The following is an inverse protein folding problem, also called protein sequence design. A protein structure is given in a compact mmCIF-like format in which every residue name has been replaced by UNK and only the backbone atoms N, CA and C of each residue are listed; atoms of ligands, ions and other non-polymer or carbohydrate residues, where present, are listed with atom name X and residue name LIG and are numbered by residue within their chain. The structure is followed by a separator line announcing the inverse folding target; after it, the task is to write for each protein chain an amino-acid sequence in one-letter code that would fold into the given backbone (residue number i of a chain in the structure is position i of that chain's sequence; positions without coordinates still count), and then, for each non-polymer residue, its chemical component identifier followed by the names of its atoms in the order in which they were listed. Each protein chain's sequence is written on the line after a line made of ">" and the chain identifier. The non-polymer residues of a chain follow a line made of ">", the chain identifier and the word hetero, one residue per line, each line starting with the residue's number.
data_IF_718334547006
#
_entry.id   IF_718334547006
#
_cell.length_a   1.000
_cell.length_b   1.000
_cell.length_c   1.000
_cell.angle_alpha   90.00
_cell.angle_beta   90.00
_cell.angle_gamma   90.00
#
_symmetry.space_group_name_H-M   'P 1'
#
loop_
_entity.id
_entity.type
_entity.pdbx_description
1 polymer ?
#
# COMPACT_ATOMS: atom_id res chain seq x y z
N UNK A 1 -15.69 -45.48 -45.28
CA UNK A 1 -16.28 -43.69 -45.34
C UNK A 1 -16.37 -43.75 -43.97
N UNK A 2 -15.72 -42.63 -43.33
CA UNK A 2 -15.12 -42.07 -41.93
C UNK A 2 -15.59 -42.97 -40.60
N UNK A 3 -14.73 -43.00 -39.74
CA UNK A 3 -14.24 -41.67 -39.26
C UNK A 3 -12.75 -41.89 -37.61
N UNK A 4 -12.18 -41.31 -38.04
CA UNK A 4 -11.48 -40.75 -37.18
C UNK A 4 -12.02 -40.23 -35.45
N UNK A 5 -11.34 -40.48 -34.75
CA UNK A 5 -9.96 -40.20 -34.21
C UNK A 5 -10.05 -40.26 -31.88
N UNK A 6 -8.93 -40.88 -31.79
CA UNK A 6 -8.41 -40.55 -30.13
C UNK A 6 -9.44 -39.68 -29.53
N UNK A 7 -8.96 -40.84 -28.26
CA UNK A 7 -8.72 -40.03 -26.72
C UNK A 7 -8.38 -41.45 -25.95
N UNK A 8 -7.01 -41.81 -25.31
CA UNK A 8 -7.17 -42.38 -23.86
C UNK A 8 -5.42 -42.09 -23.87
N UNK A 9 -5.00 -40.98 -23.64
CA UNK A 9 -3.51 -40.85 -22.52
C UNK A 9 -4.17 -40.42 -21.06
N UNK A 10 -3.80 -41.53 -20.52
CA UNK A 10 -4.36 -40.97 -18.84
C UNK A 10 -2.91 -40.83 -18.20
N UNK A 11 -2.49 -39.92 -17.43
CA UNK A 11 -1.32 -39.76 -16.88
C UNK A 11 -1.49 -38.68 -15.35
N UNK A 12 -2.11 -39.95 -14.31
CA UNK A 12 -2.68 -39.52 -12.71
C UNK A 12 -0.74 -38.82 -12.35
N UNK A 13 -0.59 -37.60 -12.29
CA UNK A 13 0.46 -37.05 -11.25
C UNK A 13 -0.03 -36.82 -9.92
N UNK A 14 0.70 -37.52 -9.11
CA UNK A 14 0.49 -38.13 -7.79
C UNK A 14 0.62 -36.31 -6.69
N UNK A 15 0.14 -37.06 -5.95
CA UNK A 15 0.27 -35.98 -4.55
C UNK A 15 1.90 -36.59 -3.99
N UNK A 16 2.82 -35.65 -3.93
CA UNK A 16 3.50 -36.00 -2.92
C UNK A 16 3.89 -34.70 -1.98
N UNK A 17 3.34 -34.75 -0.84
CA UNK A 17 3.52 -34.17 0.79
C UNK A 17 4.77 -34.52 1.00
N UNK A 18 5.75 -33.48 1.29
CA UNK A 18 7.02 -33.20 2.25
C UNK A 18 7.00 -32.02 2.34
N UNK A 19 6.91 -31.60 4.11
CA UNK A 19 7.14 -30.86 5.02
C UNK A 19 8.63 -30.68 4.99
N UNK A 20 8.90 -29.34 5.18
CA UNK A 20 10.09 -29.04 6.10
C UNK A 20 10.08 -27.61 5.81
N UNK A 21 9.54 -26.94 6.87
CA UNK A 21 9.98 -25.68 7.07
C UNK A 21 11.76 -25.40 7.43
N UNK A 22 12.19 -24.32 6.93
CA UNK A 22 13.18 -23.58 7.00
C UNK A 22 13.74 -22.29 6.69
N UNK A 23 13.66 -21.01 8.12
CA UNK A 23 13.71 -20.13 7.90
C UNK A 23 15.16 -19.65 6.92
N UNK A 24 15.46 -18.98 5.82
CA UNK A 24 16.86 -18.67 5.57
C UNK A 24 16.35 -16.99 4.83
N UNK A 25 17.59 -16.07 5.19
CA UNK A 25 17.61 -14.71 5.44
C UNK A 25 17.90 -14.37 3.80
N UNK A 26 17.87 -13.07 3.36
CA UNK A 26 17.55 -12.53 1.88
C UNK A 26 19.53 -12.50 1.64
N UNK A 27 19.92 -13.28 0.93
CA UNK A 27 21.19 -12.73 0.25
C UNK A 27 21.17 -11.83 -0.50
N UNK A 28 22.06 -11.21 -0.52
CA UNK A 28 22.04 -9.73 -1.11
C UNK A 28 23.73 -10.50 -2.03
N UNK A 29 22.86 -10.17 -3.55
CA UNK A 29 23.16 -10.66 -4.57
C UNK A 29 24.06 -9.56 -5.00
N UNK A 30 25.65 -9.06 -5.22
CA UNK A 30 26.16 -8.47 -6.05
C UNK A 30 26.18 -8.21 -7.07
N UNK A 31 26.21 -7.01 -7.80
CA UNK A 31 26.97 -7.00 -9.21
C UNK A 31 27.77 -6.06 -9.11
N UNK A 32 28.48 -6.81 -9.75
CA UNK A 32 30.17 -5.89 -10.29
C UNK A 32 30.17 -5.29 -10.84
N UNK A 33 30.46 -3.96 -10.70
CA UNK A 33 31.67 -3.11 -11.49
C UNK A 33 32.80 -2.65 -10.83
N UNK A 34 34.11 -2.42 -12.03
CA UNK A 34 35.28 -2.23 -11.24
C UNK A 34 35.69 -0.96 -11.40
N UNK A 35 35.72 -0.29 -10.50
CA UNK A 35 36.93 1.01 -9.69
C UNK A 35 37.44 1.21 -8.64
N UNK A 36 38.91 0.55 -9.06
CA UNK A 36 40.05 0.81 -7.87
C UNK A 36 39.98 2.00 -6.90
N UNK A 37 40.14 2.07 -5.81
CA UNK A 37 40.90 2.81 -5.50
C UNK A 37 40.45 1.79 -3.70
N UNK A 38 41.53 1.89 -2.96
CA UNK A 38 42.68 1.38 -2.01
C UNK A 38 41.85 1.80 -0.77
N UNK A 39 40.91 1.49 0.15
CA UNK A 39 41.64 1.69 1.46
C UNK A 39 41.72 0.78 2.33
N UNK A 40 42.73 0.51 2.76
CA UNK A 40 43.04 -0.62 3.50
C UNK A 40 42.53 -0.51 4.76
N UNK A 41 41.80 -1.32 5.89
CA UNK A 41 41.29 -1.10 6.90
C UNK A 41 42.50 -1.81 7.43
N UNK A 42 43.56 -0.35 8.88
CA UNK A 42 44.18 -1.15 9.54
C UNK A 42 43.23 -1.05 10.32
N UNK A 43 43.22 -1.83 11.77
CA UNK A 43 42.67 -2.22 12.60
C UNK A 43 43.71 -1.25 13.73
N UNK A 44 43.35 -0.50 14.19
CA UNK A 44 44.11 0.54 14.94
C UNK A 44 42.85 0.28 16.31
N UNK A 45 44.05 0.00 17.55
CA UNK A 45 44.15 -0.68 18.78
C UNK A 45 43.39 0.87 19.39
N UNK A 46 42.19 0.51 20.64
CA UNK A 46 41.66 1.22 21.44
C UNK A 46 42.58 1.84 22.34
N UNK A 47 42.87 3.16 22.24
CA UNK A 47 43.44 3.94 23.33
C UNK A 47 42.68 4.68 24.20
N UNK A 48 42.46 4.47 25.21
CA UNK A 48 41.30 5.28 26.09
C UNK A 48 42.26 6.56 26.29
N UNK A 49 41.60 7.12 25.59
CA UNK A 49 41.56 8.69 25.78
C UNK A 49 40.64 9.37 26.96
N UNK A 50 40.76 9.70 27.79
CA UNK A 50 40.46 9.84 29.44
C UNK A 50 39.99 11.39 28.26
N UNK A 51 38.94 11.78 27.74
CA UNK A 51 38.06 13.23 27.98
C UNK A 51 37.95 13.51 29.40
N UNK A 52 38.86 14.58 29.92
CA UNK A 52 38.21 15.51 31.37
C UNK A 52 37.60 16.63 30.76
N UNK A 53 36.01 16.42 30.78
CA UNK A 53 35.13 17.14 30.36
C UNK A 53 35.77 18.37 31.52
N UNK A 54 35.92 19.87 30.86
CA UNK A 54 35.68 20.33 31.95
C UNK A 54 34.36 20.63 31.82
N UNK A 55 33.90 20.29 32.83
CA UNK A 55 32.33 20.57 33.43
C UNK A 55 32.01 22.32 33.24
N UNK A 56 31.41 22.70 32.35
CA UNK A 56 31.03 24.16 31.71
C UNK A 56 29.57 24.11 32.95
N UNK A 57 29.56 24.74 34.27
CA UNK A 57 28.22 24.59 35.27
C UNK A 57 26.95 25.13 33.75
N UNK A 58 26.93 24.83 32.97
CA UNK A 58 25.65 25.30 32.37
C UNK A 58 24.30 25.66 33.45
N UNK A 59 24.54 26.55 34.22
CA UNK A 59 23.65 27.16 35.11
C UNK A 59 22.29 27.34 34.40
N UNK A 60 21.76 26.39 34.52
CA UNK A 60 20.02 25.77 33.99
C UNK A 60 19.68 27.14 35.07
N UNK A 61 19.36 28.24 34.76
CA UNK A 61 18.52 29.20 35.62
C UNK A 61 17.31 28.80 35.62
N UNK A 62 16.57 28.38 36.68
CA UNK A 62 15.17 27.66 37.34
C UNK A 62 14.09 29.22 36.48
N UNK A 63 13.74 29.74 34.93
CA UNK A 63 12.97 30.04 34.73
C UNK A 63 11.78 29.07 35.50
N UNK A 64 11.03 29.87 35.83
CA UNK A 64 9.63 29.61 36.84
C UNK A 64 9.09 28.51 35.14
N UNK A 65 9.08 27.17 35.77
CA UNK A 65 8.20 26.43 34.77
C UNK A 65 6.78 26.81 34.74
N UNK A 66 6.23 28.04 33.95
CA UNK A 66 4.59 28.10 33.77
C UNK A 66 4.26 27.02 32.62
N UNK A 67 4.02 26.10 33.43
CA UNK A 67 3.80 24.89 31.96
C UNK A 67 2.98 25.45 30.96
N UNK A 68 3.73 25.59 29.89
CA UNK A 68 2.82 25.61 28.76
C UNK A 68 2.00 24.77 28.54
N UNK A 69 0.55 24.78 28.80
CA UNK A 69 -0.38 23.35 29.10
C UNK A 69 -1.41 23.86 27.28
N UNK A 70 -0.40 23.36 26.72
CA UNK A 70 -1.13 23.04 25.65
C UNK A 70 -2.43 22.14 25.28
N UNK A 71 -3.50 23.05 25.60
CA UNK A 71 -4.85 22.57 24.93
C UNK A 71 -4.95 22.29 23.35
N UNK A 72 -4.98 20.89 22.92
CA UNK A 72 -5.33 20.71 21.87
C UNK A 72 -6.92 20.84 22.08
N UNK A 73 -7.53 21.75 21.20
CA UNK A 73 -8.67 21.82 20.62
C UNK A 73 -8.93 20.43 20.32
N UNK A 74 -10.11 19.98 20.54
CA UNK A 74 -10.68 18.39 19.99
C UNK A 74 -10.98 18.67 18.57
N UNK A 75 -10.55 18.27 17.92
CA UNK A 75 -10.35 18.28 16.37
C UNK A 75 -11.67 17.32 15.54
N UNK A 76 -12.43 17.92 15.29
CA UNK A 76 -13.68 17.07 14.73
C UNK A 76 -13.19 16.80 13.63
N UNK A 77 -13.18 15.40 13.02
CA UNK A 77 -13.26 15.03 11.83
C UNK A 77 -14.92 15.76 11.00
N UNK A 78 -14.10 16.46 9.86
CA UNK A 78 -15.72 16.59 8.91
C UNK A 78 -16.52 15.31 8.89
N UNK A 79 -17.84 15.63 8.63
CA UNK A 79 -18.84 14.56 7.97
C UNK A 79 -18.71 14.20 6.71
N UNK A 80 -18.54 12.77 6.16
CA UNK A 80 -18.26 12.45 5.01
C UNK A 80 -19.43 13.13 4.28
N UNK A 81 -19.09 13.84 2.91
CA UNK A 81 -20.01 13.88 2.13
C UNK A 81 -20.65 13.17 0.82
N UNK A 82 -21.73 12.86 0.37
CA UNK A 82 -22.00 11.70 -0.15
C UNK A 82 -21.90 12.22 -1.27
N UNK A 83 -21.97 13.75 -2.01
CA UNK A 83 -21.66 13.87 -3.06
C UNK A 83 -21.00 14.05 -3.88
N UNK A 84 -19.57 14.20 -2.82
CA UNK A 84 -18.38 13.89 -3.41
C UNK A 84 -17.92 12.73 -3.62
N UNK A 85 -18.38 11.63 -2.87
CA UNK A 85 -18.27 10.19 -2.92
C UNK A 85 -19.25 9.66 -4.16
N UNK A 86 -20.19 10.02 -4.88
CA UNK A 86 -20.70 9.85 -5.88
C UNK A 86 -20.07 10.24 -7.38
N UNK A 87 -19.21 11.69 -7.49
CA UNK A 87 -18.51 12.70 -8.38
C UNK A 87 -17.29 11.25 -8.39
N UNK A 88 -16.54 11.01 -7.14
CA UNK A 88 -15.88 10.29 -7.34
C UNK A 88 -15.53 9.10 -7.69
N UNK A 89 -16.29 8.13 -7.02
CA UNK A 89 -17.05 6.87 -7.63
C UNK A 89 -16.71 6.81 -8.81
N UNK A 90 -17.61 7.62 -9.52
CA UNK A 90 -17.59 7.98 -11.24
C UNK A 90 -16.30 7.41 -11.67
N UNK A 91 -15.77 8.35 -11.23
CA UNK A 91 -14.32 8.66 -12.13
C UNK A 91 -13.12 7.01 -11.52
N UNK A 92 -13.19 6.79 -10.36
CA UNK A 92 -13.26 5.86 -10.28
C UNK A 92 -13.12 4.74 -10.60
N UNK A 93 -14.56 4.41 -11.11
CA UNK A 93 -14.69 3.34 -12.01
C UNK A 93 -14.32 3.01 -13.37
N UNK A 94 -14.96 4.14 -14.12
CA UNK A 94 -14.00 4.31 -15.21
C UNK A 94 -12.67 4.18 -15.66
N UNK A 95 -11.54 4.81 -14.64
CA UNK A 95 -10.47 4.41 -14.38
C UNK A 95 -9.86 3.46 -14.18
N UNK A 96 -10.96 2.10 -13.38
CA UNK A 96 -10.33 1.24 -13.22
C UNK A 96 -10.96 0.02 -14.39
N UNK A 97 -11.76 0.54 -15.09
CA UNK A 97 -12.25 -0.26 -16.18
C UNK A 97 -11.25 0.36 -17.20
N UNK A 98 -10.61 1.13 -17.19
CA UNK A 98 -9.53 1.65 -18.03
C UNK A 98 -8.46 0.93 -18.20
N UNK A 99 -8.26 0.62 -16.78
CA UNK A 99 -6.83 -0.12 -16.29
C UNK A 99 -6.61 -1.74 -16.54
N UNK A 100 -7.90 -2.36 -16.45
CA UNK A 100 -8.31 -3.80 -16.19
C UNK A 100 -8.38 -4.04 -17.84
N UNK A 101 -8.93 -3.13 -18.24
CA UNK A 101 -8.90 -3.72 -19.61
C UNK A 101 -7.44 -3.84 -20.57
N UNK A 102 -6.38 -3.02 -20.36
CA UNK A 102 -5.21 -3.39 -20.90
C UNK A 102 -4.57 -4.78 -20.19
N UNK A 103 -5.10 -5.55 -19.41
CA UNK A 103 -4.22 -6.69 -18.93
C UNK A 103 -5.01 -7.67 -19.32
N UNK A 104 -4.35 -8.71 -19.74
CA UNK A 104 -5.21 -9.92 -20.06
C UNK A 104 -5.65 -10.74 -19.27
N UNK A 105 -5.02 -10.53 -18.15
CA UNK A 105 -5.64 -11.39 -16.74
C UNK A 105 -7.24 -11.55 -16.12
N UNK A 106 -7.75 -10.40 -16.59
CA UNK A 106 -9.38 -10.01 -15.64
C UNK A 106 -10.31 -10.69 -17.17
N UNK A 107 -9.76 -10.89 -18.39
CA UNK A 107 -10.77 -11.39 -19.54
C UNK A 107 -11.84 -10.89 -19.21
N UNK A 108 -12.66 -12.08 -19.09
CA UNK A 108 -14.65 -11.62 -19.03
C UNK A 108 -14.75 -10.99 -17.72
N UNK A 109 -13.71 -10.92 -16.65
CA UNK A 109 -14.19 -10.78 -15.40
C UNK A 109 -14.52 -9.00 -15.09
N UNK A 110 -13.77 -8.00 -15.98
CA UNK A 110 -13.75 -6.86 -15.52
C UNK A 110 -14.54 -6.57 -15.30
N UNK A 111 -16.24 -6.43 -15.53
CA UNK A 111 -17.30 -5.76 -14.96
C UNK A 111 -17.37 -5.91 -13.83
N UNK A 112 -17.17 -7.22 -13.73
CA UNK A 112 -17.37 -7.81 -12.17
C UNK A 112 -16.38 -7.39 -11.06
N UNK A 113 -14.77 -6.88 -11.39
CA UNK A 113 -14.11 -6.85 -10.88
C UNK A 113 -14.26 -5.38 -10.60
N UNK A 114 -14.55 -4.83 -11.40
CA UNK A 114 -14.52 -2.86 -11.33
C UNK A 114 -16.04 -2.55 -10.12
N UNK A 115 -17.06 -3.89 -10.48
CA UNK A 115 -18.37 -3.67 -9.87
C UNK A 115 -17.83 -3.58 -8.08
N UNK A 116 -17.23 -4.64 -7.68
CA UNK A 116 -16.68 -4.99 -6.48
C UNK A 116 -15.77 -3.74 -5.89
N UNK A 117 -14.90 -3.59 -6.92
CA UNK A 117 -13.94 -2.62 -6.20
C UNK A 117 -14.66 -0.60 -5.95
N UNK A 118 -15.36 -0.83 -6.97
CA UNK A 118 -16.44 0.04 -7.39
C UNK A 118 -17.47 0.46 -5.72
N UNK A 119 -18.09 -0.63 -5.28
CA UNK A 119 -19.00 -1.19 -4.31
C UNK A 119 -18.41 -0.44 -3.51
N UNK A 120 -17.51 -1.09 -2.86
CA UNK A 120 -16.53 -1.36 -1.94
C UNK A 120 -15.64 0.25 -1.56
N UNK A 121 -15.42 1.12 -2.51
CA UNK A 121 -14.68 2.27 -2.31
C UNK A 121 -15.70 3.30 -2.33
N UNK A 122 -16.78 3.22 -2.63
CA UNK A 122 -18.37 4.19 -2.66
C UNK A 122 -18.12 4.05 -1.07
N UNK A 123 -18.55 3.25 -0.84
CA UNK A 123 -19.20 2.64 0.99
C UNK A 123 -18.04 3.12 1.47
N UNK A 124 -16.67 3.56 1.51
CA UNK A 124 -15.77 3.84 2.40
C UNK A 124 -16.19 5.30 2.39
N UNK A 125 -16.21 5.59 0.77
CA UNK A 125 -16.04 7.19 0.70
C UNK A 125 -17.44 7.81 1.63
N UNK A 126 -18.38 7.51 1.42
CA UNK A 126 -19.59 7.79 2.27
C UNK A 126 -19.83 7.60 3.25
N UNK A 127 -19.04 7.02 3.79
CA UNK A 127 -18.94 6.32 5.57
C UNK A 127 -17.78 6.85 6.58
N UNK A 128 -16.44 6.59 5.88
CA UNK A 128 -15.46 6.34 6.24
C UNK A 128 -14.69 7.82 6.12
N UNK A 129 -14.77 8.43 5.23
CA UNK A 129 -13.72 9.38 4.04
C UNK A 129 -14.17 10.88 4.74
N UNK A 130 -13.48 11.92 5.95
CA UNK A 130 -13.99 12.94 6.06
C UNK A 130 -12.63 13.82 5.31
N UNK A 131 -12.31 13.60 4.58
CA UNK A 131 -10.95 15.05 3.95
C UNK A 131 -9.69 14.28 3.63
N UNK A 132 -9.06 14.94 3.16
CA UNK A 132 -7.54 15.17 2.58
C UNK A 132 -6.64 14.14 4.01
N UNK A 133 -5.92 13.08 3.40
CA UNK A 133 -5.50 12.18 5.11
C UNK A 133 -6.13 11.11 5.64
N UNK A 134 -7.31 11.41 5.11
CA UNK A 134 -8.04 9.76 5.87
C UNK A 134 -8.05 8.78 4.93
N UNK A 135 -7.47 8.91 3.80
CA UNK A 135 -7.80 7.74 2.96
C UNK A 135 -6.86 6.86 3.74
N UNK A 136 -7.51 5.52 4.21
CA UNK A 136 -7.78 4.09 4.60
C UNK A 136 -7.38 3.08 3.76
N UNK A 137 -6.56 2.38 4.54
CA UNK A 137 -5.75 1.41 3.41
C UNK A 137 -6.69 0.01 3.76
N UNK A 138 -7.92 0.13 4.75
CA UNK A 138 -8.95 -1.52 4.93
C UNK A 138 -9.56 -1.28 3.98
N UNK A 139 -10.13 -0.33 3.14
CA UNK A 139 -10.68 -0.47 2.01
C UNK A 139 -10.52 -1.78 0.69
N UNK A 140 -8.95 -1.14 0.32
CA UNK A 140 -7.89 -1.85 -0.66
C UNK A 140 -8.01 -3.13 -0.20
N UNK A 141 -7.74 -3.61 0.97
CA UNK A 141 -7.71 -4.89 1.78
C UNK A 141 -8.82 -5.65 1.30
N UNK A 142 -9.97 -5.29 1.63
CA UNK A 142 -11.19 -5.80 1.56
C UNK A 142 -11.33 -5.89 0.02
N UNK A 143 -11.01 -4.94 -1.04
CA UNK A 143 -10.73 -5.51 -2.34
C UNK A 143 -10.40 -6.56 -2.47
N UNK A 144 -9.07 -6.37 -2.49
CA UNK A 144 -8.45 -8.11 -2.90
C UNK A 144 -8.98 -8.94 -2.17
N UNK A 145 -9.22 -9.40 -0.34
CA UNK A 145 -10.18 -10.07 -0.15
C UNK A 145 -11.22 -10.41 -0.70
N UNK A 146 -12.69 -9.71 -0.95
CA UNK A 146 -13.56 -10.28 -1.63
C UNK A 146 -13.37 -10.79 -2.92
N UNK A 147 -12.35 -10.08 -4.20
CA UNK A 147 -12.49 -10.77 -5.30
C UNK A 147 -11.52 -12.38 -5.19
N UNK A 148 -10.96 -12.14 -4.12
CA UNK A 148 -10.30 -13.58 -4.14
C UNK A 148 -11.49 -14.43 -3.41
N UNK A 149 -12.54 -14.42 -2.61
CA UNK A 149 -13.84 -14.85 -2.58
C UNK A 149 -14.97 -14.91 -3.31
N UNK A 150 -14.96 -14.46 -4.21
CA UNK A 150 -15.56 -14.07 -5.19
C UNK A 150 -15.20 -15.17 -6.25
N UNK A 151 -13.42 -15.99 -6.14
CA UNK A 151 -12.46 -16.43 -7.02
C UNK A 151 -12.20 -15.91 -8.10
N UNK A 152 -12.21 -14.32 -8.34
CA UNK A 152 -12.30 -13.46 -9.65
C UNK A 152 -10.47 -13.31 -9.59
N UNK A 153 -10.14 -13.07 -10.77
CA UNK A 153 -8.70 -13.14 -11.46
C UNK A 153 -8.33 -11.67 -10.61
N UNK A 154 -6.64 -12.02 -10.37
CA UNK A 154 -6.29 -10.53 -9.60
C UNK A 154 -6.59 -9.45 -9.28
N UNK A 155 -7.09 -9.89 -7.58
CA UNK A 155 -7.73 -9.32 -6.90
C UNK A 155 -6.35 -8.31 -6.08
N UNK A 156 -5.20 -8.85 -5.93
CA UNK A 156 -3.98 -8.50 -4.94
C UNK A 156 -3.75 -6.68 -6.44
N UNK A 157 -3.97 -6.78 -7.55
CA UNK A 157 -3.08 -6.42 -8.72
C UNK A 157 -4.84 -5.34 -9.03
N UNK A 158 -5.81 -5.69 -8.69
CA UNK A 158 -7.35 -4.46 -9.15
C UNK A 158 -7.04 -3.40 -7.93
N UNK A 159 -6.58 -4.10 -6.77
CA UNK A 159 -6.52 -3.29 -5.30
C UNK A 159 -5.07 -2.39 -5.52
N UNK A 160 -4.06 -3.12 -5.69
CA UNK A 160 -3.06 -2.19 -6.52
C UNK A 160 -3.23 -1.17 -6.94
N UNK A 161 -4.31 -1.59 -8.29
CA UNK A 161 -4.39 -0.27 -9.23
C UNK A 161 -5.46 0.75 -8.50
N UNK A 162 -6.53 0.17 -7.89
CA UNK A 162 -7.32 1.56 -6.79
C UNK A 162 -6.19 2.34 -6.19
N UNK A 163 -5.64 1.59 -5.16
CA UNK A 163 -4.60 2.27 -4.27
C UNK A 163 -3.72 3.54 -4.97
N UNK A 164 -3.11 3.03 -6.11
CA UNK A 164 -2.62 4.30 -6.64
C UNK A 164 -3.50 5.26 -7.11
N UNK A 165 -4.60 4.66 -8.06
CA UNK A 165 -5.64 6.11 -8.06
C UNK A 165 -5.76 6.88 -7.06
N UNK A 166 -6.49 6.21 -5.64
CA UNK A 166 -6.74 7.11 -4.68
C UNK A 166 -5.61 7.95 -4.25
N UNK A 167 -4.60 7.57 -3.86
CA UNK A 167 -3.43 8.39 -3.70
C UNK A 167 -3.64 9.48 -4.70
N UNK A 168 -3.48 9.36 -6.13
CA UNK A 168 -3.20 10.88 -7.10
C UNK A 168 -4.56 11.41 -7.12
N UNK A 169 -5.90 11.31 -6.13
CA UNK A 169 -7.08 11.70 -6.97
C UNK A 169 -7.87 12.18 -5.58
N UNK A 170 -8.26 11.38 -4.81
CA UNK A 170 -8.75 11.65 -3.86
C UNK A 170 -8.85 12.70 -2.66
N UNK A 171 -7.97 12.88 -2.47
CA UNK A 171 -7.08 14.16 -1.55
C UNK A 171 -7.46 15.66 -2.55
N UNK A 172 -7.01 15.40 -3.40
CA UNK A 172 -6.66 16.66 -4.57
C UNK A 172 -8.11 17.31 -5.08
N UNK A 173 -9.15 16.31 -5.20
CA UNK A 173 -10.12 16.64 -5.93
C UNK A 173 -10.86 16.54 -4.73
N UNK A 174 -11.04 16.26 -3.03
CA UNK A 174 -11.46 17.01 -1.75
C UNK A 174 -11.23 18.26 -1.88
N UNK A 175 -9.87 18.87 -2.19
CA UNK A 175 -9.53 20.19 -1.80
C UNK A 175 -10.34 21.00 -3.11
N UNK A 176 -10.18 20.33 -4.19
CA UNK A 176 -10.85 21.43 -5.39
C UNK A 176 -12.50 21.10 -4.72
N UNK A 177 -13.09 20.33 -4.41
CA UNK A 177 -14.47 20.62 -3.76
C UNK A 177 -15.00 21.48 -2.32
N UNK A 178 -13.46 21.22 -2.23
CA UNK A 178 -14.45 22.18 -0.74
C UNK A 178 -13.02 23.15 -0.27
N UNK A 179 -12.45 23.51 -1.93
CA UNK A 179 -11.87 25.20 -1.91
C UNK A 179 -13.31 25.98 -1.97
N UNK A 180 -13.46 26.95 -0.95
CA UNK A 180 -14.36 28.02 -0.84
C UNK A 180 -12.79 28.86 -1.53
N UNK A 181 -13.21 29.54 -2.35
CA UNK A 181 -12.36 31.14 -2.75
C UNK A 181 -11.94 31.72 -1.90
#
# INVERSE_FOLDING_TARGET
>A
MSSSDVALFSSMIQFRSSSSIRNALPTIFNLSSPAASSCAIKSTQILNRRLRAKSTNLSLSSMPRRGFVCRAAEYKFPDPIPEFAEAETKKFRDHMTKKLSKRDLFEDSVDEIVGVCTEIFETFLRSEYGGPGTLLVVPFIDMADTLNERELPGGPQAARAAIKWAQDHVDKDWKEWTGTD
#
